data_IF_469225091493
#
_entry.id   IF_469225091493
#
_cell.length_a   1.000
_cell.length_b   1.000
_cell.length_c   1.000
_cell.angle_alpha   90.00
_cell.angle_beta   90.00
_cell.angle_gamma   90.00
#
_symmetry.space_group_name_H-M   'P 1'
#
loop_
_entity.id
_entity.type
_entity.pdbx_description
1 polymer ?
#
# COMPACT_ATOMS: atom_id res chain seq x y z
N UNK A 1 22.73 -9.65 -51.09
CA UNK A 1 23.19 -8.39 -50.06
C UNK A 1 21.81 -9.00 -49.05
N UNK A 2 22.38 -9.54 -47.76
CA UNK A 2 21.87 -10.40 -46.68
C UNK A 2 22.07 -9.40 -45.88
N UNK A 3 20.60 -8.93 -45.29
CA UNK A 3 20.38 -8.33 -43.95
C UNK A 3 20.61 -9.22 -42.61
N UNK A 4 21.58 -9.30 -41.72
CA UNK A 4 21.79 -9.76 -41.14
C UNK A 4 20.73 -9.27 -39.63
N UNK A 5 19.55 -9.33 -39.09
CA UNK A 5 18.68 -8.89 -38.46
C UNK A 5 19.08 -8.91 -36.79
N UNK A 6 19.83 -7.59 -36.73
CA UNK A 6 19.84 -7.53 -34.69
C UNK A 6 18.62 -7.93 -34.17
N UNK A 7 18.88 -8.76 -33.29
CA UNK A 7 17.60 -9.13 -32.36
C UNK A 7 18.22 -8.30 -30.98
N UNK A 8 17.00 -6.92 -30.82
CA UNK A 8 17.14 -6.47 -29.98
C UNK A 8 16.83 -7.13 -28.65
N UNK A 9 17.33 -7.77 -27.63
CA UNK A 9 16.98 -8.35 -26.55
C UNK A 9 16.53 -6.96 -25.38
N UNK A 10 15.46 -7.11 -25.57
CA UNK A 10 14.20 -6.26 -25.11
C UNK A 10 14.56 -6.59 -23.43
N UNK A 11 15.50 -5.65 -22.69
CA UNK A 11 15.63 -6.06 -21.34
C UNK A 11 14.28 -5.14 -20.45
N UNK A 12 13.51 -6.60 -19.94
CA UNK A 12 12.49 -6.14 -19.06
C UNK A 12 12.90 -5.56 -17.94
N UNK A 13 12.67 -3.72 -17.82
CA UNK A 13 13.24 -3.05 -16.59
C UNK A 13 11.82 -4.21 -15.13
N UNK A 14 12.32 -4.31 -14.22
CA UNK A 14 11.43 -4.90 -13.28
C UNK A 14 10.34 -3.35 -13.27
N UNK A 15 9.41 -3.57 -12.67
CA UNK A 15 8.74 -2.25 -11.97
C UNK A 15 8.97 -2.15 -10.89
N UNK A 16 8.82 -0.53 -10.67
CA UNK A 16 9.81 0.01 -9.76
C UNK A 16 8.95 -0.74 -8.48
N UNK A 17 9.45 -1.40 -7.59
CA UNK A 17 9.29 -1.37 -6.40
C UNK A 17 8.82 -0.47 -5.03
N UNK A 18 7.00 -0.60 -4.97
CA UNK A 18 6.68 0.31 -3.84
C UNK A 18 6.70 -0.40 -2.63
N UNK A 19 7.59 0.48 -2.00
CA UNK A 19 7.66 0.70 -0.54
C UNK A 19 6.53 1.69 0.11
N UNK A 20 5.89 1.33 1.32
CA UNK A 20 4.73 2.36 1.68
C UNK A 20 5.53 2.12 2.87
N UNK A 21 6.15 2.91 3.65
CA UNK A 21 6.63 3.38 4.99
C UNK A 21 5.63 4.21 5.56
N UNK A 22 5.10 3.87 7.20
CA UNK A 22 5.13 5.17 7.62
C UNK A 22 3.37 5.69 7.79
N UNK A 23 2.57 4.25 6.99
CA UNK A 23 1.34 5.09 6.28
C UNK A 23 1.01 5.28 7.50
N UNK A 24 -0.50 6.37 7.60
CA UNK A 24 -1.61 6.75 9.05
C UNK A 24 -2.85 6.95 8.62
N UNK A 25 -3.06 6.89 6.55
CA UNK A 25 -4.47 6.95 6.08
C UNK A 25 -4.67 6.08 4.92
N UNK A 26 -5.54 6.14 4.67
CA UNK A 26 -5.81 5.50 2.99
C UNK A 26 -7.25 6.05 2.89
N UNK A 27 -7.03 6.64 1.88
CA UNK A 27 -8.17 7.18 0.98
C UNK A 27 -8.51 6.51 0.07
N UNK A 28 -10.21 6.01 -0.46
CA UNK A 28 -10.76 5.81 -1.16
C UNK A 28 -11.52 6.16 -1.92
N UNK A 29 -11.75 6.44 -3.52
CA UNK A 29 -12.99 7.04 -3.79
C UNK A 29 -13.08 6.39 -4.61
N UNK A 30 -14.58 6.31 -5.50
CA UNK A 30 -14.87 5.83 -6.41
C UNK A 30 -14.38 6.09 -7.61
N UNK A 31 -13.61 5.41 -8.96
CA UNK A 31 -13.04 5.69 -9.97
C UNK A 31 -14.07 6.62 -11.59
N UNK A 32 -14.99 6.26 -10.84
CA UNK A 32 -16.74 7.02 -11.09
C UNK A 32 -16.97 7.80 -10.72
N UNK A 33 -17.80 8.97 -11.20
CA UNK A 33 -18.71 9.60 -10.51
C UNK A 33 -19.96 8.89 -9.70
N UNK A 34 -19.84 8.05 -8.99
CA UNK A 34 -20.92 7.02 -9.14
C UNK A 34 -21.26 7.13 -7.44
N UNK A 35 -22.02 5.95 -6.62
CA UNK A 35 -22.02 5.63 -5.49
C UNK A 35 -20.47 5.37 -5.04
N UNK A 36 -19.97 5.44 -3.86
CA UNK A 36 -18.54 4.54 -3.20
C UNK A 36 -19.36 3.87 -2.30
N UNK A 37 -19.25 2.43 -2.61
CA UNK A 37 -19.61 1.22 -1.53
C UNK A 37 -18.47 0.57 -1.14
N UNK A 38 -18.38 -0.20 -0.23
CA UNK A 38 -17.22 -0.75 0.14
C UNK A 38 -18.06 -2.09 1.39
N UNK A 39 -17.08 -3.24 1.08
CA UNK A 39 -17.24 -4.06 1.66
C UNK A 39 -16.34 -4.12 3.28
N UNK A 40 -15.34 -4.72 2.52
CA UNK A 40 -13.91 -4.19 3.97
C UNK A 40 -12.89 -3.39 3.07
N UNK A 41 -11.75 -3.15 3.99
CA UNK A 41 -10.68 -2.40 3.40
C UNK A 41 -9.73 -3.42 4.55
N UNK A 42 -9.06 -3.80 4.08
CA UNK A 42 -7.73 -4.71 4.99
C UNK A 42 -6.52 -4.07 4.18
N UNK A 43 -5.74 -3.66 5.39
CA UNK A 43 -4.26 -2.83 5.42
C UNK A 43 -2.78 -3.80 6.15
N UNK A 44 -2.34 -4.71 5.31
CA UNK A 44 -1.46 -5.94 6.30
C UNK A 44 -0.46 -5.35 6.05
N UNK A 45 0.30 -5.07 7.56
CA UNK A 45 1.66 -4.48 7.70
C UNK A 45 2.28 -6.02 7.45
N UNK A 46 3.53 -5.98 7.39
CA UNK A 46 4.82 -7.51 7.41
C UNK A 46 4.85 -8.21 8.39
N UNK A 47 3.59 -7.95 9.72
CA UNK A 47 3.76 -8.70 10.71
C UNK A 47 1.93 -9.81 10.45
N UNK A 48 1.80 -9.40 9.47
CA UNK A 48 0.20 -9.96 8.78
C UNK A 48 -0.91 -9.75 9.75
N UNK A 49 -0.69 -8.27 10.11
CA UNK A 49 -1.63 -7.72 11.86
C UNK A 49 -2.55 -6.68 10.44
N UNK A 50 -3.99 -6.92 10.34
CA UNK A 50 -4.20 -6.06 9.39
C UNK A 50 -5.02 -4.61 10.41
N UNK A 51 -3.72 -3.68 10.28
CA UNK A 51 -3.73 -2.18 11.02
C UNK A 51 -5.03 -1.11 10.76
N UNK A 52 -5.68 -1.57 9.81
CA UNK A 52 -6.91 -0.62 9.14
C UNK A 52 -8.21 -1.06 10.07
N UNK A 53 -8.09 -2.48 10.60
CA UNK A 53 -9.22 -2.67 11.62
C UNK A 53 -9.77 -2.48 12.58
N UNK A 54 -10.88 -1.87 12.23
CA UNK A 54 -11.38 -1.42 13.56
C UNK A 54 -11.19 -1.80 15.26
N UNK A 55 -11.13 -3.55 15.18
CA UNK A 55 -10.48 -4.31 16.53
C UNK A 55 -9.00 -3.80 16.79
N UNK A 56 -8.72 -3.01 15.89
CA UNK A 56 -6.65 -3.04 16.20
C UNK A 56 -6.81 -1.07 15.91
N UNK A 57 -7.44 -0.40 15.93
CA UNK A 57 -7.87 0.88 16.30
C UNK A 57 -8.00 1.59 14.74
N UNK A 58 -8.44 0.83 14.23
CA UNK A 58 -8.44 1.73 12.94
C UNK A 58 -9.70 2.66 13.22
N UNK A 59 -9.73 3.48 12.63
CA UNK A 59 -10.87 4.32 12.50
C UNK A 59 -11.21 4.61 10.73
N UNK A 60 -12.95 4.11 10.78
CA UNK A 60 -13.62 4.93 9.34
C UNK A 60 -13.95 6.19 9.51
N UNK A 61 -13.93 7.20 8.09
CA UNK A 61 -14.88 8.04 8.15
C UNK A 61 -15.35 8.37 6.63
N UNK A 62 -15.94 8.49 5.81
CA UNK A 62 -17.23 8.75 4.77
C UNK A 62 -17.04 10.11 4.19
N UNK A 63 -17.65 10.22 3.42
CA UNK A 63 -18.64 11.51 2.88
C UNK A 63 -19.96 11.87 3.22
N UNK A 64 -20.48 10.29 3.46
CA UNK A 64 -22.30 10.35 3.47
C UNK A 64 -22.44 8.91 3.88
N UNK A 65 -23.77 9.11 4.09
CA UNK A 65 -24.11 7.26 4.78
C UNK A 65 -25.36 7.54 4.30
N UNK A 66 -25.55 6.16 3.57
CA UNK A 66 -26.93 6.03 2.87
C UNK A 66 -28.00 5.60 3.56
N UNK A 67 -27.40 4.78 4.44
CA UNK A 67 -28.56 4.07 5.68
C UNK A 67 -27.48 3.82 7.16
N UNK A 68 -28.58 3.69 8.08
CA UNK A 68 -28.00 4.22 9.68
C UNK A 68 -27.34 2.33 9.62
N UNK A 69 -27.03 1.83 8.77
CA UNK A 69 -26.51 0.08 9.18
C UNK A 69 -25.22 0.31 7.73
N UNK A 70 -25.82 1.02 6.86
CA UNK A 70 -24.22 1.21 6.13
C UNK A 70 -23.22 2.78 5.97
N UNK A 71 -22.64 2.34 7.61
CA UNK A 71 -21.97 3.34 7.93
C UNK A 71 -20.40 3.14 7.62
N UNK A 72 -19.35 4.28 7.96
CA UNK A 72 -18.10 3.94 7.42
C UNK A 72 -17.23 2.78 8.14
N UNK A 73 -17.71 2.50 9.42
CA UNK A 73 -17.28 1.55 10.51
C UNK A 73 -17.14 0.08 9.67
N UNK A 74 -18.39 0.01 9.17
CA UNK A 74 -18.67 -1.69 8.17
C UNK A 74 -17.81 -1.86 7.06
N UNK A 75 -16.97 -0.71 6.31
CA UNK A 75 -15.86 -0.73 5.67
C UNK A 75 -14.36 -1.80 6.33
N UNK A 76 -14.35 -1.67 7.94
CA UNK A 76 -13.39 -2.46 8.61
C UNK A 76 -13.51 -3.03 9.80
N UNK A 77 -14.64 -3.94 9.63
CA UNK A 77 -15.29 -4.62 11.23
C UNK A 77 -14.58 -5.92 10.89
N UNK A 78 -14.19 -6.10 10.01
CA UNK A 78 -13.41 -7.41 9.77
C UNK A 78 -14.68 -8.74 8.72
N UNK A 79 -15.69 -8.31 8.63
CA UNK A 79 -16.44 -8.55 7.49
C UNK A 79 -16.58 -8.42 5.91
N UNK A 80 -16.12 -9.60 5.70
CA UNK A 80 -15.90 -9.76 3.99
C UNK A 80 -16.82 -9.83 3.21
N UNK A 81 -17.90 -10.16 3.56
CA UNK A 81 -19.34 -10.53 2.85
C UNK A 81 -19.74 -9.35 2.52
N UNK A 82 -19.71 -8.95 0.94
CA UNK A 82 -20.19 -7.81 -0.01
C UNK A 82 -21.49 -7.81 -0.30
N UNK A 83 -22.70 -8.70 0.55
CA UNK A 83 -23.98 -8.43 0.72
C UNK A 83 -24.48 -7.05 1.12
N UNK A 84 -24.63 -6.08 0.75
CA UNK A 84 -25.49 -5.12 1.27
C UNK A 84 -26.46 -5.16 2.72
N UNK A 85 -27.19 -5.96 2.60
CA UNK A 85 -28.56 -6.56 3.58
C UNK A 85 -28.12 -7.47 4.62
N UNK A 86 -27.20 -8.69 3.88
CA UNK A 86 -26.98 -9.11 5.09
C UNK A 86 -25.85 -9.41 5.68
N UNK A 87 -25.09 -8.53 4.76
CA UNK A 87 -23.32 -8.27 5.25
C UNK A 87 -23.21 -7.20 6.17
N UNK A 88 -23.80 -6.28 5.61
CA UNK A 88 -24.11 -4.81 5.81
C UNK A 88 -21.80 -4.10 5.33
N UNK A 89 -22.25 -3.29 4.34
CA UNK A 89 -20.87 -2.58 4.06
C UNK A 89 -21.63 -1.25 4.28
N UNK A 90 -20.29 -0.21 3.54
CA UNK A 90 -20.16 0.98 3.83
C UNK A 90 -20.82 1.24 2.52
N UNK A 91 -21.92 2.39 2.37
CA UNK A 91 -22.48 2.50 1.01
C UNK A 91 -22.13 4.30 1.43
N UNK A 92 -22.20 5.33 0.56
CA UNK A 92 -22.53 6.34 0.49
C UNK A 92 -23.84 6.35 0.18
N UNK A 93 -24.19 8.05 0.41
CA UNK A 93 -25.66 8.78 0.54
C UNK A 93 -25.75 9.18 -0.97
N UNK A 94 -24.23 9.70 -1.52
CA UNK A 94 -24.56 10.73 -2.85
C UNK A 94 -23.81 9.51 -3.67
N UNK A 95 -23.92 9.80 -5.25
CA UNK A 95 -23.47 9.19 -6.61
C UNK A 95 -22.64 10.48 -7.39
N UNK A 96 -21.57 11.41 -6.68
CA UNK A 96 -20.56 12.41 -7.79
C UNK A 96 -19.33 12.11 -7.18
N UNK A 97 -18.58 12.22 -8.01
CA UNK A 97 -17.44 12.82 -7.91
C UNK A 97 -16.33 12.80 -6.60
N UNK A 98 -17.06 13.13 -5.38
CA UNK A 98 -16.69 13.62 -4.13
C UNK A 98 -16.92 12.58 -3.09
N UNK A 99 -17.30 11.65 -3.29
CA UNK A 99 -17.83 10.72 -2.23
C UNK A 99 -16.47 9.85 -1.75
N UNK A 100 -15.97 9.64 -0.87
CA UNK A 100 -14.97 9.12 -0.17
C UNK A 100 -14.81 8.83 1.21
N UNK A 101 -13.71 7.03 1.22
CA UNK A 101 -13.85 6.63 2.86
C UNK A 101 -12.42 6.82 2.93
N UNK A 102 -12.11 7.47 4.16
CA UNK A 102 -11.15 7.79 5.00
C UNK A 102 -10.68 6.70 5.64
N UNK A 103 -9.90 5.73 5.81
CA UNK A 103 -9.46 4.83 6.93
C UNK A 103 -8.07 5.41 7.57
N UNK A 104 -8.28 5.55 8.87
CA UNK A 104 -6.78 5.93 9.60
C UNK A 104 -6.65 4.71 10.71
N UNK A 105 -5.58 5.10 11.19
CA UNK A 105 -4.48 4.18 12.27
C UNK A 105 -3.10 4.33 12.29
N UNK A 106 -2.96 3.81 13.27
CA UNK A 106 -1.34 3.77 13.93
C UNK A 106 -0.31 3.55 12.66
N UNK A 107 0.51 4.53 12.60
CA UNK A 107 1.69 4.50 11.86
C UNK A 107 1.99 3.23 11.71
N UNK A 108 1.78 3.04 9.93
CA UNK A 108 2.74 1.41 10.03
C UNK A 108 3.45 1.24 8.51
N UNK A 109 4.16 -0.07 8.81
CA UNK A 109 4.90 -0.23 7.15
C UNK A 109 3.86 -0.95 6.38
N UNK A 110 3.04 -0.88 5.01
CA UNK A 110 2.16 -1.84 4.53
C UNK A 110 2.94 -3.05 3.72
N UNK A 111 2.63 -4.06 3.74
CA UNK A 111 3.04 -4.72 2.95
C UNK A 111 2.17 -5.33 2.00
N UNK A 112 0.59 -5.11 2.02
CA UNK A 112 -0.22 -5.44 1.61
C UNK A 112 -1.73 -4.71 1.55
N UNK A 113 -3.09 -3.93 0.40
CA UNK A 113 -3.73 -3.42 0.72
C UNK A 113 -5.21 -4.09 -0.40
N UNK A 114 -6.30 -4.56 0.40
CA UNK A 114 -7.04 -5.70 -0.33
C UNK A 114 -8.41 -4.77 0.05
N UNK A 115 -9.43 -4.77 -1.03
CA UNK A 115 -10.52 -4.17 -1.38
C UNK A 115 -11.53 -5.22 -1.30
N UNK A 116 -12.60 -5.38 -0.69
CA UNK A 116 -13.79 -6.01 -0.91
C UNK A 116 -14.79 -5.05 -1.56
N UNK A 117 -15.60 -5.71 -2.87
CA UNK A 117 -16.52 -4.53 -3.14
C UNK A 117 -18.09 -5.80 -2.87
N UNK A 118 -19.05 -4.94 -3.66
CA UNK A 118 -20.52 -5.22 -2.94
C UNK A 118 -20.45 -6.58 -3.90
N UNK A 119 -21.42 -7.66 -3.48
CA UNK A 119 -21.45 -9.07 -4.48
C UNK A 119 -23.06 -9.68 -4.60
N UNK A 120 -23.75 -8.51 -4.06
CA UNK A 120 -25.60 -8.59 -4.50
C UNK A 120 -26.04 -8.18 -5.22
N UNK A 121 -25.63 -6.63 -5.66
CA UNK A 121 -25.77 -5.85 -6.73
C UNK A 121 -24.69 -5.06 -7.11
N UNK A 122 -24.36 -4.48 -8.35
CA UNK A 122 -23.95 -2.87 -8.16
C UNK A 122 -22.18 -3.40 -8.57
N UNK A 123 -22.11 -4.07 -8.64
CA UNK A 123 -20.54 -4.51 -8.02
C UNK A 123 -19.91 -3.90 -9.38
N UNK A 124 -19.98 -3.44 -10.54
CA UNK A 124 -19.70 -2.26 -11.82
C UNK A 124 -19.24 -1.57 -11.19
N UNK A 125 -19.43 -0.84 -10.12
CA UNK A 125 -19.07 0.48 -9.66
C UNK A 125 -17.82 0.15 -8.49
N UNK A 126 -17.23 -0.81 -8.12
CA UNK A 126 -16.27 -1.23 -7.25
C UNK A 126 -14.98 -1.70 -8.00
N UNK A 127 -14.94 -0.27 -8.68
CA UNK A 127 -13.08 0.46 -9.12
C UNK A 127 -12.87 1.58 -8.49
N UNK A 128 -12.04 1.25 -7.94
CA UNK A 128 -11.42 2.35 -6.55
C UNK A 128 -10.20 3.30 -7.03
N UNK A 129 -10.19 4.57 -7.23
CA UNK A 129 -8.86 5.02 -6.69
C UNK A 129 -8.39 5.24 -5.07
N UNK A 130 -7.29 4.96 -5.18
CA UNK A 130 -6.63 4.39 -3.71
C UNK A 130 -5.70 5.31 -3.59
N UNK A 131 -5.35 6.24 -2.39
CA UNK A 131 -4.12 6.95 -2.25
C UNK A 131 -3.90 7.00 -0.54
N UNK A 132 -2.48 6.32 -0.19
CA UNK A 132 -1.76 6.23 0.95
C UNK A 132 -0.90 7.08 1.37
N UNK A 133 -1.52 7.97 2.84
CA UNK A 133 -0.66 9.15 3.48
C UNK A 133 0.10 8.75 4.37
N UNK A 134 1.58 9.74 4.81
CA UNK A 134 2.11 9.33 5.98
C UNK A 134 1.41 10.62 6.89
N UNK A 135 2.14 10.59 8.05
CA UNK A 135 1.55 11.65 8.99
C UNK A 135 1.93 13.38 8.99
N UNK A 136 2.62 13.63 7.71
CA UNK A 136 2.81 14.83 6.85
C UNK A 136 1.75 15.03 5.82
N UNK A 137 1.00 14.40 5.61
CA UNK A 137 0.08 14.58 4.43
C UNK A 137 1.10 14.04 3.18
N UNK A 138 2.04 13.07 3.25
CA UNK A 138 2.72 12.99 1.72
C UNK A 138 2.20 11.77 1.15
N UNK A 139 2.06 11.71 -0.05
CA UNK A 139 0.97 10.54 -0.89
C UNK A 139 2.54 9.21 -0.83
N UNK A 140 2.56 8.32 -0.51
CA UNK A 140 3.16 7.15 -0.32
C UNK A 140 2.77 6.17 -0.90
N UNK A 141 1.69 6.11 -1.71
CA UNK A 141 1.27 5.22 -3.22
C UNK A 141 -0.10 5.73 -3.39
N UNK A 142 -0.29 5.98 -5.04
CA UNK A 142 -1.52 6.01 -5.67
C UNK A 142 -1.64 5.48 -6.28
N UNK A 143 -2.97 4.43 -6.75
CA UNK A 143 -3.40 3.79 -7.65
C UNK A 143 -4.65 3.18 -7.77
N UNK A 144 -4.64 2.12 -8.54
CA UNK A 144 -6.57 1.94 -8.41
C UNK A 144 -6.58 0.57 -8.30
N UNK A 145 -7.78 -0.42 -7.84
CA UNK A 145 -7.83 -1.73 -7.50
C UNK A 145 -9.01 -1.72 -7.66
N UNK A 146 -9.67 -2.82 -8.19
CA UNK A 146 -10.95 -3.19 -9.21
C UNK A 146 -11.52 -4.49 -8.22
N UNK A 147 -12.07 -4.04 -7.65
CA UNK A 147 -12.60 -5.06 -6.78
C UNK A 147 -14.25 -5.81 -7.46
N UNK A 148 -14.65 -5.09 -8.22
CA UNK A 148 -16.12 -5.78 -8.93
C UNK A 148 -16.76 -7.23 -8.73
N UNK A 149 -17.30 -7.70 -7.97
CA UNK A 149 -17.99 -8.54 -7.71
C UNK A 149 -16.91 -9.41 -7.35
N UNK A 150 -15.62 -9.30 -6.97
CA UNK A 150 -14.08 -9.71 -6.03
C UNK A 150 -13.44 -9.09 -5.38
N UNK A 151 -12.61 -9.45 -4.61
CA UNK A 151 -11.32 -8.84 -3.97
C UNK A 151 -10.56 -8.39 -4.94
N UNK A 152 -9.84 -6.97 -4.71
CA UNK A 152 -8.59 -6.05 -5.18
C UNK A 152 -7.66 -6.42 -4.17
N UNK A 153 -6.70 -6.35 -4.66
CA UNK A 153 -5.31 -6.64 -3.95
C UNK A 153 -3.95 -6.28 -4.37
N UNK A 154 -3.93 -5.27 -4.13
CA UNK A 154 -2.09 -4.65 -3.92
C UNK A 154 -1.19 -4.81 -3.18
N UNK A 155 -0.07 -5.61 -3.65
CA UNK A 155 1.17 -5.82 -2.43
C UNK A 155 2.30 -4.86 -2.33
N UNK A 156 3.25 -5.04 -1.40
CA UNK A 156 4.06 -3.69 -1.31
C UNK A 156 5.36 -4.35 -0.91
N UNK A 157 7.04 -3.39 -1.30
CA UNK A 157 7.84 -4.50 -1.10
C UNK A 157 8.42 -3.67 0.30
N UNK A 158 9.06 -4.56 1.05
CA UNK A 158 9.98 -4.45 2.07
C UNK A 158 10.83 -3.35 1.76
N UNK A 159 11.17 -2.18 3.06
CA UNK A 159 11.84 -1.27 2.63
C UNK A 159 13.66 -2.27 2.98
N UNK A 160 14.35 -2.61 1.77
CA UNK A 160 15.61 -2.77 1.55
C UNK A 160 16.21 -2.19 2.34
N UNK A 161 16.52 -2.25 3.69
CA UNK A 161 17.63 -1.83 4.44
C UNK A 161 18.78 -2.49 3.79
N UNK A 162 20.22 -1.61 3.54
CA UNK A 162 21.21 -2.22 3.42
C UNK A 162 22.11 -1.97 4.70
N UNK A 163 22.67 -4.06 4.74
CA UNK A 163 22.54 -3.91 6.29
C UNK A 163 24.13 -3.42 6.61
N UNK A 164 23.63 -2.74 7.95
CA UNK A 164 24.85 -2.01 8.67
C UNK A 164 26.16 -2.68 8.33
N UNK A 165 26.41 -4.24 8.30
CA UNK A 165 27.22 -4.64 8.70
C UNK A 165 28.61 -4.47 6.95
N UNK A 166 27.71 -4.05 5.80
CA UNK A 166 28.08 -4.23 4.69
C UNK A 166 29.09 -3.13 4.65
N UNK A 167 28.46 -1.64 5.38
CA UNK A 167 29.45 -0.40 5.21
C UNK A 167 30.15 -0.58 6.30
N UNK A 168 30.16 -1.18 7.60
CA UNK A 168 31.12 -1.50 9.00
C UNK A 168 31.94 -2.55 8.09
N UNK A 169 32.19 -3.38 7.14
CA UNK A 169 32.95 -4.12 6.90
C UNK A 169 33.53 -3.62 5.63
N UNK A 170 33.08 -2.44 5.02
CA UNK A 170 33.75 -1.45 4.26
C UNK A 170 34.88 -0.95 4.97
N UNK A 171 33.94 -0.14 5.92
CA UNK A 171 34.80 0.97 6.50
C UNK A 171 35.94 0.35 7.33
N UNK A 172 35.72 -0.75 7.77
CA UNK A 172 36.72 -1.91 8.41
C UNK A 172 37.76 -2.36 7.41
N UNK A 173 37.51 -2.73 6.03
CA UNK A 173 38.53 -3.23 4.95
C UNK A 173 39.49 -1.81 5.05
N UNK A 174 38.79 -0.50 4.67
CA UNK A 174 39.19 0.02 4.41
C UNK A 174 40.10 1.06 5.42
N UNK A 175 39.64 0.94 6.64
CA UNK A 175 40.59 1.24 7.88
C UNK A 175 41.59 -0.05 8.64
N UNK A 176 41.52 -1.56 8.36
CA UNK A 176 42.77 -1.79 8.41
C UNK A 176 43.65 -1.87 6.81
N UNK A 177 43.31 -1.30 5.85
CA UNK A 177 44.21 -1.30 4.76
C UNK A 177 44.90 0.14 4.93
N UNK A 178 44.42 1.22 5.40
CA UNK A 178 44.84 2.46 5.95
C UNK A 178 46.00 2.19 7.06
N UNK A 179 45.90 1.48 7.77
CA UNK A 179 46.30 1.04 9.04
C UNK A 179 47.67 0.45 8.61
N UNK A 180 47.66 -0.85 7.94
CA UNK A 180 48.89 -1.80 7.48
C UNK A 180 49.77 -0.65 6.93
N UNK A 181 49.06 0.07 5.87
CA UNK A 181 49.73 1.38 4.79
C UNK A 181 50.67 2.22 5.44
N UNK A 182 50.33 2.92 6.45
CA UNK A 182 50.61 3.72 7.62
C UNK A 182 51.95 2.53 8.56
N UNK A 183 51.97 1.64 8.62
CA UNK A 183 52.53 0.98 9.60
C UNK A 183 53.97 0.72 8.88
N UNK A 184 53.85 0.36 7.23
CA UNK A 184 54.80 0.14 6.30
C UNK A 184 55.99 1.19 6.11
N UNK A 185 55.38 2.87 6.20
CA UNK A 185 55.98 3.77 6.19
C UNK A 185 56.94 4.02 7.39
N UNK A 186 56.21 3.82 8.60
CA UNK A 186 57.21 4.30 9.94
C UNK A 186 58.57 3.19 10.05
N UNK A 187 58.57 2.01 9.27
CA UNK A 187 59.64 1.18 9.47
C UNK A 187 60.43 1.45 7.97
N UNK A 188 60.22 2.54 7.43
CA UNK A 188 61.57 2.74 6.01
C UNK A 188 62.02 3.67 7.01
N UNK A 189 61.19 4.82 8.10
CA UNK A 189 62.01 5.98 8.28
C UNK A 189 63.16 5.67 9.56
N UNK A 190 63.24 4.29 10.27
CA UNK A 190 64.17 3.96 11.11
C UNK A 190 65.27 3.51 10.49
#
# INVERSE_FOLDING_TARGET
MTVIGAAAMLATVPAAAVVVTGATKIEVTNAFPDYLQVAELRAFNFGALNVAASANGGVASGSSVYAGYSTPDKAIDGNTGGNYYSDTIFHSAGNGSGEFLDVTFAAANLSSLSIFGRTDCCGARDLYNVTIFNAAGATLYSGQIDARNQTGTVTFDAAVVPEPASWAMMVAGFGLVGFAARRRLAAVAA
#
